data_IF_424371482667
#
_entry.id   IF_424371482667
#
_cell.length_a   1.000
_cell.length_b   1.000
_cell.length_c   1.000
_cell.angle_alpha   90.00
_cell.angle_beta   90.00
_cell.angle_gamma   90.00
#
_symmetry.space_group_name_H-M   'P 1'
#
loop_
_entity.id
_entity.type
_entity.pdbx_description
1 polymer ?
#
# COMPACT_ATOMS: atom_id res chain seq x y z
N UNK A 1 1.49 10.88 1.07
CA UNK A 1 2.44 9.90 1.43
C UNK A 1 3.90 9.47 0.88
N UNK A 2 4.08 9.44 -0.87
CA UNK A 2 5.46 9.70 -1.32
C UNK A 2 5.96 10.45 -0.64
N UNK A 3 5.64 11.88 -0.23
CA UNK A 3 6.55 13.26 -0.29
C UNK A 3 6.75 12.77 1.14
N UNK A 4 5.76 12.60 2.24
CA UNK A 4 5.97 12.20 3.32
C UNK A 4 7.06 11.39 3.65
N UNK A 5 7.56 10.42 3.16
CA UNK A 5 8.13 8.98 3.05
C UNK A 5 9.63 9.49 2.52
N UNK A 6 9.70 10.32 1.62
CA UNK A 6 10.84 11.01 1.05
C UNK A 6 11.20 12.20 1.87
N UNK A 7 10.26 12.85 2.79
CA UNK A 7 10.66 14.07 3.81
C UNK A 7 11.38 13.54 4.79
N UNK A 8 11.12 12.47 5.26
CA UNK A 8 11.38 10.98 6.40
C UNK A 8 13.04 10.68 6.36
N UNK A 9 13.08 10.33 5.18
CA UNK A 9 14.06 9.51 4.10
C UNK A 9 14.31 8.19 4.65
N UNK A 10 12.76 7.82 4.48
CA UNK A 10 12.18 6.43 4.52
C UNK A 10 12.66 6.38 3.15
N UNK A 11 12.98 5.10 3.21
CA UNK A 11 13.55 4.39 1.66
C UNK A 11 12.07 3.32 1.29
N UNK A 12 11.27 3.60 0.13
CA UNK A 12 10.31 3.09 -0.84
C UNK A 12 10.63 2.80 -1.92
N UNK A 13 9.90 1.69 -2.60
CA UNK A 13 10.15 1.50 -4.63
C UNK A 13 8.13 2.37 -4.40
N UNK A 14 8.29 3.51 -5.34
CA UNK A 14 6.97 3.55 -5.79
C UNK A 14 6.84 2.39 -7.06
N UNK A 15 5.65 2.19 -7.07
CA UNK A 15 4.70 1.53 -7.81
C UNK A 15 2.93 1.99 -8.06
N UNK A 16 3.18 2.28 -9.46
CA UNK A 16 2.24 2.68 -10.17
C UNK A 16 1.18 1.47 -11.09
N UNK A 17 0.07 1.21 -10.34
CA UNK A 17 -0.61 -0.11 -10.44
C UNK A 17 -1.38 -0.15 -11.87
N UNK A 18 -1.69 1.05 -12.60
CA UNK A 18 -2.18 1.23 -13.82
C UNK A 18 -1.03 1.22 -14.83
N UNK A 19 0.06 1.26 -14.71
CA UNK A 19 1.57 1.29 -15.68
C UNK A 19 1.57 -0.19 -16.22
N UNK A 20 1.32 -1.23 -16.07
CA UNK A 20 1.17 -2.90 -16.59
C UNK A 20 0.16 -3.56 -15.99
N UNK A 21 0.19 -4.62 -16.43
CA UNK A 21 -0.61 -5.77 -15.92
C UNK A 21 0.18 -6.77 -15.13
N UNK A 22 1.61 -6.60 -15.05
CA UNK A 22 2.78 -6.94 -13.80
C UNK A 22 2.28 -6.09 -12.64
N UNK A 23 1.80 -4.87 -12.85
CA UNK A 23 2.07 -3.67 -11.48
C UNK A 23 0.56 -4.26 -11.12
N UNK A 24 -0.66 -4.13 -11.63
CA UNK A 24 -1.92 -4.64 -11.41
C UNK A 24 -1.96 -5.38 -10.84
N UNK A 25 -1.65 -6.80 -11.12
CA UNK A 25 -1.66 -8.13 -10.77
C UNK A 25 -0.98 -8.12 -8.67
N UNK A 26 0.14 -8.04 -9.09
CA UNK A 26 1.26 -7.78 -7.75
C UNK A 26 0.21 -6.79 -6.74
N UNK A 27 -0.50 -5.92 -7.39
CA UNK A 27 -1.63 -4.87 -6.15
C UNK A 27 -2.85 -5.89 -5.78
N UNK A 28 -3.32 -6.64 -6.70
CA UNK A 28 -4.76 -7.22 -6.72
C UNK A 28 -4.50 -8.35 -5.56
N UNK A 29 -2.94 -9.13 -5.47
CA UNK A 29 -2.75 -10.19 -4.71
C UNK A 29 -2.58 -9.52 -3.30
N UNK A 30 -2.29 -8.47 -2.97
CA UNK A 30 -2.41 -7.72 -1.62
C UNK A 30 -4.32 -7.26 -1.40
N UNK A 31 -4.75 -6.85 -2.88
CA UNK A 31 -5.98 -6.45 -2.29
C UNK A 31 -7.14 -7.01 -2.48
N UNK A 32 -7.22 -8.37 -2.96
CA UNK A 32 -8.27 -9.51 -2.75
C UNK A 32 -7.66 -10.73 -1.31
N UNK A 33 -6.61 -10.73 -1.17
CA UNK A 33 -6.43 -11.83 -0.36
C UNK A 33 -5.87 -11.17 1.31
N UNK A 34 -5.60 -10.06 1.35
CA UNK A 34 -4.57 -9.73 2.56
C UNK A 34 -5.93 -9.29 3.49
N UNK A 35 -5.84 -9.29 4.57
CA UNK A 35 -6.96 -9.26 6.09
C UNK A 35 -7.26 -8.05 6.17
N UNK A 36 -6.54 -7.26 5.96
CA UNK A 36 -6.10 -5.55 6.05
C UNK A 36 -7.21 -4.66 4.76
N UNK A 37 -7.85 -5.71 3.99
CA UNK A 37 -8.30 -5.12 2.82
C UNK A 37 -9.73 -5.55 2.99
N UNK A 38 -10.22 -6.47 4.13
CA UNK A 38 -11.44 -6.79 4.13
C UNK A 38 -12.49 -5.46 4.08
N UNK A 39 -12.38 -4.59 5.31
CA UNK A 39 -12.98 -3.66 5.27
C UNK A 39 -13.34 -2.47 3.89
N UNK A 40 -11.71 -2.88 3.64
CA UNK A 40 -11.80 -1.52 2.31
C UNK A 40 -12.51 -2.60 1.06
N UNK A 41 -12.36 -3.93 0.90
CA UNK A 41 -13.62 -4.40 -0.23
C UNK A 41 -14.92 -4.17 0.43
N UNK A 42 -15.15 -4.55 1.70
CA UNK A 42 -16.66 -4.62 1.91
C UNK A 42 -16.86 -3.23 1.94
N UNK A 43 -16.54 -1.99 1.67
CA UNK A 43 -16.88 -0.57 1.81
C UNK A 43 -16.79 0.04 0.03
N UNK A 44 -16.11 -1.21 -0.94
CA UNK A 44 -16.38 -0.37 -2.24
C UNK A 44 -15.32 -0.05 -3.01
N UNK A 45 -14.00 0.16 -1.47
CA UNK A 45 -12.93 1.20 -1.58
C UNK A 45 -12.00 0.15 -2.90
N UNK A 46 -11.15 0.69 -3.48
CA UNK A 46 -9.81 0.60 -4.45
C UNK A 46 -8.68 0.30 -2.91
N UNK A 47 -8.31 1.19 -2.27
CA UNK A 47 -7.73 0.89 -1.08
C UNK A 47 -6.40 1.38 -1.42
N UNK A 48 -6.18 2.75 -2.07
CA UNK A 48 -5.30 3.71 -2.74
C UNK A 48 -5.00 4.52 -2.11
N UNK A 49 -3.76 5.44 -1.97
CA UNK A 49 -2.87 5.03 -1.97
C UNK A 49 -2.47 4.15 -0.95
N UNK A 50 -1.40 2.84 -0.71
CA UNK A 50 -1.42 2.27 0.40
C UNK A 50 0.37 1.68 -0.03
N UNK A 51 0.59 1.35 1.43
CA UNK A 51 1.69 1.11 1.48
C UNK A 51 1.90 -0.50 2.20
N UNK A 52 2.68 -1.21 1.85
CA UNK A 52 3.11 -2.33 1.90
C UNK A 52 4.57 -2.70 2.74
N UNK A 53 4.58 -3.13 3.62
CA UNK A 53 6.17 -3.48 4.53
C UNK A 53 6.40 -4.54 5.00
N UNK A 54 7.59 -4.98 4.05
CA UNK A 54 7.98 -6.52 4.65
C UNK A 54 7.08 -7.65 3.93
N UNK A 55 6.65 -7.42 2.72
CA UNK A 55 6.16 -8.31 1.67
C UNK A 55 4.73 -8.71 2.29
N UNK A 56 4.46 -7.35 2.72
CA UNK A 56 2.59 -7.80 2.98
C UNK A 56 2.60 -8.32 4.49
N UNK A 57 3.34 -8.02 5.40
CA UNK A 57 3.18 -8.50 6.76
C UNK A 57 2.45 -7.03 7.66
N UNK A 58 2.69 -6.07 6.87
CA UNK A 58 1.98 -4.93 7.41
C UNK A 58 1.12 -4.38 5.99
N UNK A 59 0.15 -3.68 6.35
CA UNK A 59 -0.33 -2.70 4.87
C UNK A 59 -0.62 -0.90 6.00
N UNK A 60 -0.70 -0.15 5.21
CA UNK A 60 -1.31 1.10 5.97
C UNK A 60 -1.91 1.89 4.90
N UNK A 61 -2.83 2.40 5.16
CA UNK A 61 -3.99 2.87 4.39
C UNK A 61 -4.28 4.15 4.87
N UNK A 62 -3.80 5.17 4.04
CA UNK A 62 -4.27 6.47 4.65
C UNK A 62 -2.73 7.35 5.26
N UNK A 63 -2.49 8.43 6.42
CA UNK A 63 -1.21 9.31 6.58
C UNK A 63 -0.80 8.25 7.55
N UNK A 64 0.69 8.00 6.83
CA UNK A 64 1.35 6.83 8.31
C UNK A 64 1.75 7.71 8.98
N UNK A 65 2.12 7.26 10.40
CA UNK A 65 3.48 7.47 11.26
C UNK A 65 4.31 6.70 11.08
N UNK A 66 5.46 8.33 11.35
CA UNK A 66 6.95 7.10 11.45
C UNK A 66 7.15 5.94 12.09
N UNK A 67 6.28 5.78 13.03
CA UNK A 67 6.58 5.05 13.91
C UNK A 67 6.13 3.67 13.50
N UNK A 68 5.08 3.70 12.46
CA UNK A 68 4.40 2.80 11.87
C UNK A 68 5.28 1.80 10.73
N UNK A 69 6.35 2.78 10.16
CA UNK A 69 7.27 2.13 9.26
C UNK A 69 8.47 1.51 9.61
N UNK A 70 8.82 1.38 11.06
CA UNK A 70 10.07 1.15 11.95
C UNK A 70 9.38 -0.21 12.66
#
# INVERSE_FOLDING_TARGET
MKEFLSQNNVEFTYVEITESMGSLRAFLQYRDNHAAFADVRQSGRVGLPCIVINDGEKLIFGQPELSELL
#
